data_IF_950423197294
#
_entry.id   IF_950423197294
#
_cell.length_a   1.000
_cell.length_b   1.000
_cell.length_c   1.000
_cell.angle_alpha   90.00
_cell.angle_beta   90.00
_cell.angle_gamma   90.00
#
_symmetry.space_group_name_H-M   'P 1'
#
loop_
_entity.id
_entity.type
_entity.pdbx_description
1 polymer ?
#
# COMPACT_ATOMS: atom_id res chain seq x y z
N UNK A 1 12.90 -43.67 12.88
CA UNK A 1 11.91 -42.92 13.46
C UNK A 1 12.45 -42.75 15.07
N UNK A 2 12.02 -42.20 15.63
CA UNK A 2 11.17 -41.24 16.52
C UNK A 2 10.35 -40.41 16.62
N UNK A 3 9.00 -40.45 17.09
CA UNK A 3 8.41 -39.16 17.68
C UNK A 3 7.55 -38.19 16.50
N UNK A 4 6.40 -38.88 16.48
CA UNK A 4 5.10 -38.14 16.14
C UNK A 4 3.91 -38.42 17.13
N UNK A 5 4.13 -37.18 18.13
CA UNK A 5 3.35 -36.33 18.67
C UNK A 5 2.30 -36.27 18.49
N UNK A 6 1.22 -36.98 18.47
CA UNK A 6 -0.26 -36.38 17.79
C UNK A 6 -0.90 -35.43 18.57
N UNK A 7 -0.42 -34.05 18.69
CA UNK A 7 -1.29 -32.99 18.67
C UNK A 7 -2.32 -32.30 17.52
N UNK A 8 -2.45 -33.05 16.97
CA UNK A 8 -2.85 -33.08 15.41
C UNK A 8 -4.20 -32.43 14.98
N UNK A 9 -5.14 -32.12 15.83
CA UNK A 9 -6.62 -31.04 15.27
C UNK A 9 -6.79 -29.41 15.35
N UNK A 10 -5.83 -29.04 15.69
CA UNK A 10 -5.76 -27.61 15.53
C UNK A 10 -4.83 -26.85 15.06
N UNK A 11 -3.94 -27.20 14.23
CA UNK A 11 -2.66 -26.68 13.82
C UNK A 11 -3.48 -26.04 12.54
N UNK A 12 -4.58 -26.75 11.52
CA UNK A 12 -5.18 -26.52 10.41
C UNK A 12 -5.68 -25.12 10.59
N UNK A 13 -6.49 -24.97 12.01
CA UNK A 13 -7.24 -23.67 12.27
C UNK A 13 -6.74 -22.46 12.90
N UNK A 14 -4.97 -22.99 13.35
CA UNK A 14 -4.05 -22.04 13.76
C UNK A 14 -3.13 -21.24 12.90
N UNK A 15 -3.25 -20.85 12.26
CA UNK A 15 -2.32 -19.71 11.13
C UNK A 15 -1.17 -19.13 11.44
N UNK A 16 -1.51 -18.02 12.39
CA UNK A 16 -0.01 -18.11 13.31
C UNK A 16 0.61 -19.04 13.84
N UNK A 17 0.05 -20.06 14.47
CA UNK A 17 1.21 -21.09 15.06
C UNK A 17 1.96 -21.63 13.66
N UNK A 18 0.87 -22.57 12.59
CA UNK A 18 1.63 -23.04 11.40
C UNK A 18 2.73 -21.89 10.59
N UNK A 19 2.27 -20.88 10.38
CA UNK A 19 3.53 -19.66 10.33
C UNK A 19 4.91 -19.73 10.50
N UNK A 20 4.68 -20.19 12.24
CA UNK A 20 5.73 -20.38 12.99
C UNK A 20 6.70 -21.37 12.16
N UNK A 21 6.07 -22.39 12.27
CA UNK A 21 6.66 -23.40 11.92
C UNK A 21 6.71 -24.12 10.28
N UNK A 22 6.43 -23.27 9.61
CA UNK A 22 7.34 -23.29 8.25
C UNK A 22 8.29 -22.53 8.39
N UNK A 23 8.45 -21.30 9.03
CA UNK A 23 9.92 -20.19 8.72
C UNK A 23 10.97 -21.38 9.47
N UNK A 24 10.34 -21.91 10.41
CA UNK A 24 11.47 -23.11 10.61
C UNK A 24 12.06 -24.11 9.81
N UNK A 25 10.96 -24.95 9.63
CA UNK A 25 11.14 -26.19 8.60
C UNK A 25 9.87 -26.36 7.41
N UNK A 26 9.82 -25.73 6.75
CA UNK A 26 8.84 -25.68 5.50
C UNK A 26 8.68 -26.76 4.74
N UNK A 27 9.32 -27.56 4.64
CA UNK A 27 9.37 -29.03 3.95
C UNK A 27 8.02 -30.22 5.09
N UNK A 28 8.55 -30.26 6.16
CA UNK A 28 7.67 -30.32 7.35
C UNK A 28 6.23 -30.33 7.01
N UNK A 29 5.81 -28.90 6.79
CA UNK A 29 4.72 -28.42 6.84
C UNK A 29 3.94 -28.65 5.34
N UNK A 30 4.31 -29.23 4.17
CA UNK A 30 3.88 -28.52 3.07
C UNK A 30 2.05 -29.40 3.21
N UNK A 31 2.27 -30.76 3.54
CA UNK A 31 0.29 -31.01 3.49
C UNK A 31 -0.43 -29.38 4.09
N UNK A 32 -0.10 -29.31 5.23
CA UNK A 32 -0.96 -28.37 6.19
C UNK A 32 -0.99 -26.99 5.39
N UNK A 33 0.03 -26.60 4.49
CA UNK A 33 0.27 -25.57 3.92
C UNK A 33 -0.52 -25.56 2.29
N UNK A 34 -0.37 -27.07 1.94
CA UNK A 34 -1.31 -26.83 0.64
C UNK A 34 -3.12 -27.08 1.17
N UNK A 35 -3.58 -27.58 2.04
CA UNK A 35 -4.55 -27.32 2.72
C UNK A 35 -5.20 -25.88 3.12
N UNK A 36 -3.95 -25.12 3.20
CA UNK A 36 -5.03 -23.95 3.23
C UNK A 36 -5.05 -23.05 1.75
N UNK A 37 -3.74 -23.34 0.92
CA UNK A 37 -3.86 -23.01 -0.30
C UNK A 37 -5.02 -23.57 -0.91
N UNK A 38 -5.62 -24.68 -0.98
CA UNK A 38 -7.05 -25.10 -1.23
C UNK A 38 -8.20 -24.42 -0.50
N UNK A 39 -8.37 -23.97 0.56
CA UNK A 39 -9.04 -23.00 1.35
C UNK A 39 -8.73 -21.39 0.71
N UNK A 40 -8.09 -21.23 0.09
CA UNK A 40 -7.82 -19.97 -0.16
C UNK A 40 -8.47 -19.91 -1.33
N UNK A 41 -8.16 -20.22 -2.53
CA UNK A 41 -8.97 -20.78 -3.68
C UNK A 41 -10.35 -21.10 -3.85
N UNK A 42 -10.76 -21.76 -2.79
CA UNK A 42 -12.07 -22.01 -2.88
C UNK A 42 -13.03 -20.83 -2.01
N UNK A 43 -12.29 -20.40 -0.75
CA UNK A 43 -13.08 -19.21 -0.24
C UNK A 43 -12.90 -17.71 -1.19
N UNK A 44 -11.83 -17.71 -2.17
CA UNK A 44 -11.74 -16.35 -2.78
C UNK A 44 -12.46 -16.54 -4.09
N UNK A 45 -12.56 -17.81 -4.93
CA UNK A 45 -13.62 -18.04 -6.04
C UNK A 45 -15.12 -17.69 -5.37
N UNK A 46 -15.40 -17.79 -4.34
CA UNK A 46 -16.70 -17.53 -3.72
C UNK A 46 -17.11 -15.85 -3.50
N UNK A 47 -15.78 -15.17 -2.69
CA UNK A 47 -15.78 -13.87 -2.39
C UNK A 47 -16.19 -12.79 -4.00
N UNK A 48 -15.36 -13.53 -4.84
CA UNK A 48 -15.21 -13.18 -5.90
C UNK A 48 -16.68 -12.52 -7.05
N UNK A 49 -17.50 -13.32 -6.25
CA UNK A 49 -18.95 -13.38 -6.53
C UNK A 49 -19.50 -11.99 -5.81
N UNK A 50 -19.07 -11.55 -4.88
CA UNK A 50 -19.59 -10.57 -4.10
C UNK A 50 -18.74 -9.92 -2.84
N UNK A 51 -17.63 -9.34 -3.61
CA UNK A 51 -16.69 -8.96 -2.79
C UNK A 51 -16.89 -7.34 -2.01
N UNK A 52 -18.26 -6.99 -1.65
CA UNK A 52 -18.76 -5.72 -1.18
C UNK A 52 -18.49 -6.26 0.61
N UNK A 53 -18.26 -7.48 0.62
CA UNK A 53 -18.64 -7.62 2.32
C UNK A 53 -17.41 -7.84 2.69
N UNK A 54 -16.75 -7.85 4.30
CA UNK A 54 -15.67 -7.92 5.03
C UNK A 54 -15.88 -9.58 4.71
N UNK A 55 -14.47 -10.04 4.35
CA UNK A 55 -14.71 -12.06 4.47
C UNK A 55 -13.47 -11.84 5.63
N UNK A 56 -13.33 -12.35 6.63
CA UNK A 56 -12.43 -12.09 7.66
C UNK A 56 -11.56 -13.72 7.03
N UNK A 57 -12.01 -14.44 7.28
CA UNK A 57 -11.79 -16.14 6.23
C UNK A 57 -10.37 -15.99 5.94
N UNK A 58 -10.82 -14.95 4.72
CA UNK A 58 -10.48 -15.07 3.47
C UNK A 58 -8.90 -13.34 3.97
N UNK A 59 -9.46 -12.53 4.19
CA UNK A 59 -7.90 -11.74 5.12
C UNK A 59 -6.62 -12.31 5.99
N UNK A 60 -7.51 -13.16 6.58
CA UNK A 60 -6.56 -14.10 7.36
C UNK A 60 -5.39 -15.05 6.58
N UNK A 61 -5.95 -16.09 5.75
CA UNK A 61 -5.35 -16.85 4.71
C UNK A 61 -4.47 -15.55 3.86
N UNK A 62 -5.26 -14.65 3.73
CA UNK A 62 -4.12 -13.79 2.67
C UNK A 62 -3.44 -13.18 3.36
N UNK A 63 -3.15 -12.92 4.86
CA UNK A 63 -2.08 -12.77 5.36
C UNK A 63 -1.09 -13.54 5.51
N UNK A 64 -1.66 -14.57 5.98
CA UNK A 64 -1.01 -16.14 5.88
C UNK A 64 -0.12 -16.49 5.00
N UNK A 65 -0.56 -16.71 3.67
CA UNK A 65 -0.11 -17.09 2.18
C UNK A 65 1.09 -15.91 2.34
N UNK A 66 0.97 -14.51 2.56
CA UNK A 66 1.81 -13.70 1.82
C UNK A 66 3.23 -13.90 2.68
N UNK A 67 2.82 -14.63 4.15
CA UNK A 67 4.06 -14.09 5.14
C UNK A 67 4.99 -15.80 4.86
N UNK A 68 3.69 -16.35 4.20
CA UNK A 68 5.15 -17.78 3.84
C UNK A 68 5.22 -17.87 2.51
N UNK A 69 4.72 -16.90 1.53
CA UNK A 69 5.35 -16.94 0.41
C UNK A 69 6.45 -17.67 -0.42
N UNK A 70 7.55 -17.00 0.35
CA UNK A 70 8.84 -17.39 -0.25
C UNK A 70 9.44 -18.89 0.16
N UNK A 71 8.59 -19.62 1.38
CA UNK A 71 9.33 -20.68 1.47
C UNK A 71 8.32 -21.93 0.74
N UNK A 72 7.25 -21.30 -0.49
CA UNK A 72 6.65 -22.08 -1.36
C UNK A 72 6.40 -21.72 -2.60
N UNK A 73 7.77 -20.71 -3.57
CA UNK A 73 7.55 -20.35 -4.57
C UNK A 73 6.78 -21.01 -5.62
N UNK A 74 6.97 -22.38 -5.75
CA UNK A 74 6.27 -23.37 -6.94
C UNK A 74 4.67 -22.89 -6.76
N UNK A 75 4.22 -23.00 -5.71
CA UNK A 75 2.94 -22.69 -5.14
C UNK A 75 2.06 -21.56 -5.63
N UNK A 76 2.97 -20.55 -4.75
CA UNK A 76 2.41 -18.99 -4.87
C UNK A 76 2.85 -17.82 -5.65
N UNK A 77 3.17 -18.70 -6.94
CA UNK A 77 3.90 -17.80 -8.32
C UNK A 77 3.00 -16.92 -8.99
N UNK A 78 1.84 -17.40 -9.04
CA UNK A 78 0.71 -16.37 -9.51
C UNK A 78 -0.03 -15.43 -8.22
N UNK A 79 0.13 -16.02 -6.70
CA UNK A 79 -0.42 -15.29 -5.76
C UNK A 79 -0.66 -13.75 -5.70
N UNK A 80 0.37 -13.23 -6.45
CA UNK A 80 0.63 -11.44 -6.10
C UNK A 80 -0.05 -11.21 -7.72
N UNK A 81 -0.21 -11.42 -8.43
CA UNK A 81 -1.31 -11.28 -9.73
C UNK A 81 -2.52 -11.66 -9.26
N UNK A 82 -2.99 -12.59 -8.62
CA UNK A 82 -4.25 -12.85 -8.26
C UNK A 82 -4.86 -11.87 -7.60
N UNK A 83 -3.74 -10.97 -6.26
CA UNK A 83 -4.57 -10.18 -5.15
C UNK A 83 -4.33 -8.80 -6.52
N UNK A 84 -3.57 -8.23 -7.03
CA UNK A 84 -3.26 -7.52 -7.76
C UNK A 84 -4.23 -7.65 -8.92
N UNK A 85 -5.04 -8.12 -9.43
CA UNK A 85 -5.86 -8.64 -10.36
C UNK A 85 -7.52 -8.11 -9.77
N UNK A 86 -7.57 -8.90 -8.45
CA UNK A 86 -8.53 -8.33 -7.28
C UNK A 86 -9.12 -6.94 -6.93
N UNK A 87 -7.93 -6.36 -6.67
CA UNK A 87 -7.73 -5.02 -6.47
C UNK A 87 -7.59 -4.07 -7.26
N UNK A 88 -7.60 -4.50 -8.79
CA UNK A 88 -7.27 -3.54 -10.32
C UNK A 88 -8.95 -3.82 -10.65
N UNK A 89 -9.81 -5.10 -10.34
CA UNK A 89 -10.93 -5.30 -11.17
C UNK A 89 -12.64 -4.75 -9.94
N UNK A 90 -12.19 -4.87 -8.62
CA UNK A 90 -12.88 -4.56 -7.85
C UNK A 90 -12.75 -3.60 -6.46
N UNK A 91 -11.37 -2.66 -6.58
CA UNK A 91 -11.25 -1.88 -5.69
C UNK A 91 -12.30 -1.19 -5.39
N UNK A 92 -13.39 -0.59 -5.90
CA UNK A 92 -14.33 0.70 -5.89
C UNK A 92 -15.37 0.17 -4.85
N UNK A 93 -16.03 -1.71 -5.25
CA UNK A 93 -16.91 -2.21 -4.71
C UNK A 93 -16.44 -2.99 -3.20
N UNK A 94 -14.82 -3.06 -3.14
CA UNK A 94 -14.20 -3.70 -2.38
C UNK A 94 -14.96 -2.81 -0.63
N UNK A 95 -15.26 -3.92 0.34
CA UNK A 95 -15.03 -3.40 1.20
C UNK A 95 -13.86 -2.96 2.02
N UNK A 96 -13.48 -1.10 2.63
CA UNK A 96 -12.68 -1.10 3.06
C UNK A 96 -11.42 -1.42 3.33
N UNK A 97 -11.86 -2.16 4.72
CA UNK A 97 -10.70 -3.40 5.26
C UNK A 97 -10.28 -4.60 4.43
N UNK A 98 -11.24 -4.89 3.71
CA UNK A 98 -10.70 -6.05 2.66
C UNK A 98 -9.39 -5.60 1.67
N UNK A 99 -9.78 -4.34 1.03
CA UNK A 99 -8.54 -3.59 0.11
C UNK A 99 -7.69 -3.09 0.84
N UNK A 100 -7.74 -2.37 2.34
CA UNK A 100 -6.37 -2.22 3.20
C UNK A 100 -5.94 -3.43 3.46
N UNK A 101 -6.74 -4.55 3.63
CA UNK A 101 -5.69 -6.16 3.52
C UNK A 101 -5.06 -6.68 2.55
N UNK A 102 -5.52 -6.40 1.46
CA UNK A 102 -4.75 -6.91 0.16
C UNK A 102 -3.88 -5.76 -0.01
N UNK A 103 -3.73 -4.61 0.16
CA UNK A 103 -2.67 -3.54 0.00
C UNK A 103 -1.99 -4.41 1.06
N UNK A 104 -2.01 -4.15 2.09
CA UNK A 104 -1.01 -4.69 2.82
C UNK A 104 -0.34 -6.30 2.89
N UNK A 105 -0.87 -6.84 2.44
CA UNK A 105 -0.40 -8.60 1.86
C UNK A 105 0.55 -7.95 0.75
N UNK A 106 0.27 -7.22 -0.77
CA UNK A 106 0.87 -6.80 -1.80
C UNK A 106 2.36 -6.26 -1.37
N UNK A 107 2.19 -5.23 -0.08
CA UNK A 107 3.50 -5.32 0.74
C UNK A 107 4.30 -5.96 1.14
N UNK A 108 3.78 -7.26 1.78
CA UNK A 108 4.53 -7.83 2.52
C UNK A 108 5.52 -8.56 1.66
N UNK A 109 4.80 -8.95 0.46
CA UNK A 109 5.28 -10.13 -0.45
C UNK A 109 6.44 -8.78 -1.49
N UNK A 110 6.13 -7.72 -1.78
CA UNK A 110 7.56 -6.68 -2.32
C UNK A 110 8.59 -6.49 -1.19
N UNK A 111 8.22 -6.20 0.46
CA UNK A 111 9.09 -6.50 1.09
C UNK A 111 10.19 -8.01 0.96
N UNK A 112 9.97 -9.08 0.18
CA UNK A 112 10.44 -10.24 -0.23
C UNK A 112 11.08 -10.31 -1.56
N UNK A 113 10.92 -9.20 -2.32
CA UNK A 113 11.20 -9.32 -3.38
C UNK A 113 10.25 -9.97 -4.88
N UNK A 114 9.31 -10.44 -4.52
CA UNK A 114 8.17 -10.97 -4.45
C UNK A 114 7.37 -10.60 -6.06
N UNK A 115 7.21 -9.35 -5.27
CA UNK A 115 6.76 -8.01 -6.67
C UNK A 115 7.48 -7.25 -7.15
N UNK A 116 7.71 -6.83 -8.22
CA UNK A 116 8.60 -5.58 -8.86
C UNK A 116 8.44 -4.18 -7.94
N UNK A 117 9.12 -3.55 -7.65
CA UNK A 117 8.57 -1.89 -6.66
C UNK A 117 7.99 -1.21 -8.01
N UNK A 118 8.42 -1.64 -9.44
CA UNK A 118 7.21 -0.85 -10.28
C UNK A 118 5.99 -0.87 -10.33
N UNK A 119 5.16 -2.27 -10.53
CA UNK A 119 4.49 -2.76 -10.11
C UNK A 119 3.17 -2.79 -8.89
N UNK A 120 3.87 -2.27 -8.28
CA UNK A 120 3.32 -1.81 -7.18
C UNK A 120 2.72 -0.65 -6.90
N UNK A 121 3.86 0.33 -7.12
CA UNK A 121 3.56 1.64 -7.36
C UNK A 121 2.66 2.32 -8.65
N UNK A 122 2.67 1.78 -9.63
CA UNK A 122 1.09 1.45 -10.96
C UNK A 122 0.20 0.94 -9.95
N UNK A 123 -0.13 -0.12 -9.30
CA UNK A 123 -1.57 -0.35 -8.56
C UNK A 123 -1.47 1.02 -7.39
N UNK A 124 -0.53 1.80 -6.92
CA UNK A 124 -0.64 2.57 -6.01
C UNK A 124 -1.95 3.79 -6.32
N UNK A 125 -1.07 4.07 -7.48
CA UNK A 125 -1.13 5.27 -8.08
C UNK A 125 -2.95 4.76 -8.98
N UNK A 126 -3.31 3.90 -9.26
CA UNK A 126 -4.51 3.67 -9.41
C UNK A 126 -5.39 3.58 -8.29
N UNK A 127 -5.12 3.19 -7.17
CA UNK A 127 -5.94 3.08 -5.89
C UNK A 127 -5.99 4.55 -5.27
N UNK A 128 -5.61 5.35 -5.46
CA UNK A 128 -5.29 6.98 -5.54
C UNK A 128 -7.07 7.42 -5.70
N UNK A 129 -7.22 6.71 -6.96
CA UNK A 129 -8.63 6.87 -7.20
C UNK A 129 -10.10 6.77 -6.38
N UNK A 130 -9.67 5.55 -5.37
CA UNK A 130 -10.66 5.20 -5.22
C UNK A 130 -11.49 5.67 -3.83
N UNK A 131 -12.44 6.13 -3.46
CA UNK A 131 -13.19 7.02 -2.43
C UNK A 131 -13.09 6.29 -1.00
N UNK A 132 -11.35 6.43 -0.52
CA UNK A 132 -11.14 5.69 0.76
C UNK A 132 -9.78 6.61 1.52
N UNK A 133 -10.16 7.23 2.15
CA UNK A 133 -9.33 8.22 2.99
C UNK A 133 -8.17 7.73 3.60
N UNK A 134 -8.52 6.45 4.09
CA UNK A 134 -7.91 5.69 5.10
C UNK A 134 -6.28 4.67 4.09
N UNK A 135 -6.77 4.32 2.77
CA UNK A 135 -6.41 3.84 1.79
C UNK A 135 -5.57 4.92 1.51
N UNK A 136 -6.19 6.15 1.01
CA UNK A 136 -4.85 7.08 0.58
C UNK A 136 -3.72 7.60 1.03
N UNK A 137 -4.08 7.97 2.55
CA UNK A 137 -2.93 8.11 3.44
C UNK A 137 -2.38 7.30 3.95
N UNK A 138 -2.43 6.00 3.85
CA UNK A 138 -1.81 4.41 3.61
C UNK A 138 -0.41 4.71 2.45
N UNK A 139 -1.46 4.58 1.38
CA UNK A 139 -0.80 4.62 -0.03
C UNK A 139 0.50 5.56 -0.01
N UNK A 140 0.32 7.32 0.09
CA UNK A 140 0.47 8.18 0.06
C UNK A 140 2.17 7.80 1.31
N UNK A 141 2.14 7.81 2.37
CA UNK A 141 3.01 7.64 3.15
C UNK A 141 3.51 6.38 2.76
N UNK A 142 3.54 5.62 1.72
CA UNK A 142 4.79 4.62 1.01
C UNK A 142 4.98 5.40 -0.25
N UNK A 143 3.88 6.15 -1.21
CA UNK A 143 5.02 6.81 -2.08
C UNK A 143 5.81 7.77 -2.06
N UNK A 144 5.99 8.32 -0.93
CA UNK A 144 7.09 9.00 -0.33
C UNK A 144 8.50 8.67 -0.37
N UNK A 145 8.66 7.28 -0.43
CA UNK A 145 10.09 6.70 -0.49
C UNK A 145 10.39 6.58 -1.87
N UNK A 146 9.89 7.18 -3.32
CA UNK A 146 10.09 7.80 -4.54
C UNK A 146 11.52 8.19 -4.74
N UNK A 147 12.35 7.69 -5.44
CA UNK A 147 13.56 8.28 -5.56
C UNK A 147 13.99 8.20 -6.76
N UNK A 148 15.16 9.27 -7.61
CA UNK A 148 15.37 8.76 -8.81
C UNK A 148 16.12 8.27 -9.09
N UNK A 149 17.12 7.20 -8.46
CA UNK A 149 17.61 5.99 -8.91
C UNK A 149 16.69 4.99 -8.89
N UNK A 150 15.85 4.90 -8.53
CA UNK A 150 14.88 3.55 -8.93
C UNK A 150 14.57 3.01 -10.22
N UNK A 151 14.49 2.01 -10.35
CA UNK A 151 14.22 1.10 -11.77
C UNK A 151 13.13 1.96 -12.36
N UNK A 152 13.32 2.27 -13.65
CA UNK A 152 11.99 2.91 -14.82
C UNK A 152 11.07 4.05 -13.96
N UNK A 153 12.16 4.44 -13.21
CA UNK A 153 11.79 5.93 -12.42
C UNK A 153 10.81 6.52 -13.57
N UNK A 154 11.05 6.94 -14.60
CA UNK A 154 10.22 7.81 -15.36
C UNK A 154 8.94 6.88 -15.74
N UNK A 155 8.42 6.07 -15.68
CA UNK A 155 7.46 5.26 -16.26
C UNK A 155 6.68 5.43 -14.70
N UNK A 156 6.99 5.19 -13.64
CA UNK A 156 6.59 5.80 -12.54
C UNK A 156 6.37 6.83 -12.21
N UNK A 157 6.57 7.83 -12.96
CA UNK A 157 6.72 9.12 -12.83
C UNK A 157 5.15 9.55 -13.82
N UNK A 158 5.21 9.28 -14.90
CA UNK A 158 4.26 9.06 -15.83
C UNK A 158 3.14 8.45 -15.60
N UNK A 159 3.27 7.47 -14.49
CA UNK A 159 1.76 6.91 -13.65
C UNK A 159 1.39 8.15 -12.62
N UNK A 160 2.36 8.57 -12.22
CA UNK A 160 1.55 9.51 -10.74
C UNK A 160 1.48 10.71 -11.78
N UNK A 161 2.46 11.69 -12.89
CA UNK A 161 0.96 12.19 -12.97
C UNK A 161 -0.60 12.22 -13.90
N UNK A 162 -0.35 10.68 -14.22
CA UNK A 162 -1.68 10.24 -14.45
C UNK A 162 -2.55 10.15 -13.27
N UNK A 163 -2.14 10.02 -12.45
CA UNK A 163 -3.10 9.79 -11.16
C UNK A 163 -3.68 11.07 -10.72
N UNK A 164 -3.07 12.18 -11.35
CA UNK A 164 -4.14 13.16 -11.55
C UNK A 164 -5.38 13.68 -12.12
N UNK A 165 -6.32 14.07 -11.79
CA UNK A 165 -7.38 13.91 -12.83
C UNK A 165 -8.45 14.98 -11.89
N UNK A 166 -9.89 15.56 -12.91
CA UNK A 166 -9.82 16.50 -12.53
C UNK A 166 -10.79 16.97 -11.13
N UNK A 167 -11.31 14.81 -10.91
CA UNK A 167 -11.83 15.01 -10.13
C UNK A 167 -11.48 14.21 -8.44
N UNK A 168 -10.28 14.62 -8.46
CA UNK A 168 -8.66 14.25 -7.41
C UNK A 168 -8.96 15.48 -6.98
N UNK A 169 -9.15 15.27 -5.53
CA UNK A 169 -9.07 16.11 -3.78
C UNK A 169 -7.55 16.69 -4.28
N UNK A 170 -7.56 18.24 -3.88
CA UNK A 170 -6.12 18.60 -3.81
C UNK A 170 -5.32 18.34 -2.27
N UNK A 171 -6.06 17.91 -1.59
CA UNK A 171 -5.15 17.15 -0.84
C UNK A 171 -4.84 15.51 -0.42
N UNK A 172 -5.19 15.22 -1.97
CA UNK A 172 -4.79 14.07 -2.26
C UNK A 172 -3.62 13.67 -3.32
N UNK A 173 -3.48 15.12 -3.71
CA UNK A 173 -2.11 15.18 -4.69
C UNK A 173 -0.94 16.00 -4.37
N UNK A 174 -1.17 17.08 -3.45
CA UNK A 174 -0.06 18.07 -2.40
C UNK A 174 1.01 17.07 -2.00
N UNK A 175 0.68 15.36 -1.43
CA UNK A 175 1.76 14.73 -0.78
C UNK A 175 2.63 14.77 -2.24
N UNK A 176 2.03 14.26 -3.21
CA UNK A 176 2.64 13.27 -4.39
C UNK A 176 3.45 14.94 -4.66
N UNK A 177 3.11 15.95 -4.88
CA UNK A 177 3.67 16.65 -5.80
C UNK A 177 4.92 17.53 -4.82
N UNK A 178 4.56 17.14 -3.16
CA UNK A 178 5.63 17.26 -2.09
C UNK A 178 6.78 16.31 -2.24
N UNK A 179 6.53 15.09 -2.84
CA UNK A 179 7.10 13.95 -2.70
C UNK A 179 8.22 14.24 -4.27
N UNK A 180 7.69 14.66 -5.27
CA UNK A 180 8.41 15.04 -6.16
C UNK A 180 9.38 16.05 -6.34
N UNK A 181 8.83 16.81 -5.55
CA UNK A 181 9.57 18.15 -5.45
C UNK A 181 10.92 17.94 -4.42
N UNK A 182 10.85 17.21 -3.53
CA UNK A 182 12.06 17.28 -2.54
C UNK A 182 12.61 16.01 -2.93
N UNK A 183 12.44 15.11 -3.31
CA UNK A 183 12.93 14.04 -3.63
C UNK A 183 14.31 14.40 -4.88
N UNK A 184 13.36 15.12 -6.43
CA UNK A 184 14.07 14.91 -7.67
C UNK A 184 13.88 16.47 -7.87
N UNK A 185 13.61 17.81 -7.22
CA UNK A 185 14.22 19.07 -7.09
C UNK A 185 15.26 19.45 -6.51
N UNK A 186 16.28 19.25 -6.27
CA UNK A 186 17.19 19.34 -5.64
C UNK A 186 18.16 19.90 -6.30
N UNK A 187 19.22 20.83 -5.80
CA UNK A 187 20.17 21.02 -6.41
C UNK A 187 21.23 19.21 -6.14
N UNK A 188 21.28 18.37 -5.32
CA UNK A 188 22.00 17.30 -5.24
C UNK A 188 22.15 16.31 -6.48
N UNK A 189 20.99 16.69 -7.19
CA UNK A 189 20.74 15.81 -8.64
C UNK A 189 21.29 16.52 -10.04
N UNK A 190 21.78 16.01 -10.60
CA UNK A 190 21.74 16.74 -12.01
C UNK A 190 20.46 17.37 -12.74
N UNK A 191 21.25 17.81 -13.66
CA UNK A 191 19.80 18.71 -13.90
C UNK A 191 18.74 17.82 -15.69
N UNK A 192 19.61 16.87 -15.72
CA UNK A 192 18.17 16.24 -16.07
C UNK A 192 16.98 15.50 -15.00
N UNK A 193 18.08 14.86 -14.41
CA UNK A 193 16.58 14.37 -12.68
C UNK A 193 16.23 15.38 -12.58
N UNK A 194 16.62 16.90 -12.63
CA UNK A 194 15.80 18.17 -11.69
C UNK A 194 14.78 17.98 -13.07
N UNK A 195 15.22 18.52 -14.11
CA UNK A 195 14.33 18.44 -15.45
C UNK A 195 13.24 18.00 -15.28
N UNK A 196 13.65 16.32 -14.91
CA UNK A 196 12.37 15.29 -15.03
C UNK A 196 11.80 15.12 -13.91
N UNK A 197 12.05 15.77 -12.90
CA UNK A 197 11.17 16.08 -11.57
C UNK A 197 10.19 17.28 -12.03
N UNK A 198 10.60 18.39 -12.61
CA UNK A 198 9.90 19.18 -13.09
C UNK A 198 8.70 19.74 -13.96
N UNK A 199 8.86 18.55 -14.89
CA UNK A 199 8.04 18.09 -16.21
C UNK A 199 7.30 17.40 -15.53
N UNK A 200 7.25 16.30 -14.55
CA UNK A 200 6.44 15.49 -14.33
C UNK A 200 5.60 16.37 -13.02
N UNK A 201 5.91 17.37 -12.25
CA UNK A 201 4.89 18.44 -11.75
C UNK A 201 3.80 19.40 -12.43
N UNK A 202 4.96 19.92 -13.46
CA UNK A 202 3.96 20.48 -14.98
C UNK A 202 3.07 19.41 -15.35
N UNK A 203 3.42 18.52 -15.59
CA UNK A 203 1.53 17.38 -16.53
C UNK A 203 1.01 16.99 -15.16
N UNK A 204 1.42 16.97 -13.68
CA UNK A 204 0.41 17.32 -12.80
C UNK A 204 -0.38 18.25 -12.14
N UNK A 205 0.46 19.35 -12.39
CA UNK A 205 -0.75 20.76 -12.41
C UNK A 205 -1.49 20.49 -14.07
N UNK A 206 -1.14 20.47 -15.19
CA UNK A 206 -1.70 20.66 -16.08
C UNK A 206 -3.37 19.82 -15.84
N UNK A 207 -3.21 18.96 -15.16
CA UNK A 207 -3.88 17.95 -14.98
C UNK A 207 -4.73 18.24 -14.38
N UNK A 208 -4.46 18.91 -13.03
CA UNK A 208 -5.52 19.47 -11.85
C UNK A 208 -4.52 20.84 -11.44
N UNK A 209 -4.90 21.97 -11.79
CA UNK A 209 -4.54 22.79 -11.47
C UNK A 209 -4.72 23.58 -10.15
N UNK A 210 -5.42 22.45 -9.20
CA UNK A 210 -5.55 22.87 -8.17
C UNK A 210 -4.33 21.93 -6.89
N UNK A 211 -3.53 21.04 -7.59
CA UNK A 211 -2.83 20.28 -7.16
C UNK A 211 -1.61 21.13 -6.17
N UNK A 212 -1.31 22.11 -6.78
CA UNK A 212 -0.52 22.84 -6.10
C UNK A 212 -1.12 24.51 -5.28
N UNK A 213 -2.10 24.31 -4.82
CA UNK A 213 -3.07 25.68 -4.64
C UNK A 213 -2.51 25.24 -3.14
N UNK A 214 -2.06 26.76 -2.49
CA UNK A 214 -1.83 26.63 -1.05
C UNK A 214 -3.22 26.91 -0.16
N UNK A 215 -3.70 26.10 0.18
CA UNK A 215 -5.28 25.62 1.07
C UNK A 215 -4.52 26.23 2.09
N UNK A 216 -5.21 27.60 2.50
CA UNK A 216 -4.92 27.49 4.25
C UNK A 216 -5.12 26.69 5.12
N UNK A 217 -3.81 26.63 5.87
CA UNK A 217 -4.19 25.50 7.13
C UNK A 217 -5.86 25.31 7.92
N UNK A 218 -6.06 23.89 7.88
CA UNK A 218 -7.64 23.78 8.23
C UNK A 218 -7.61 25.05 9.92
N UNK A 219 -8.51 25.49 10.11
CA UNK A 219 -8.67 25.85 10.87
C UNK A 219 -9.06 25.59 12.14
N UNK A 220 -7.81 25.85 13.22
CA UNK A 220 -7.73 24.95 14.13
C UNK A 220 -9.18 24.99 15.38
N UNK A 221 -9.64 23.63 15.09
CA UNK A 221 -10.88 23.52 15.78
C UNK A 221 -10.80 24.26 17.62
N UNK A 222 -9.41 24.27 17.95
CA UNK A 222 -9.19 24.71 19.32
C UNK A 222 -8.55 25.98 19.11
N UNK A 223 -9.27 27.66 18.80
CA UNK A 223 -8.19 28.57 19.08
C UNK A 223 -7.84 28.57 20.50
N UNK A 224 -6.77 28.63 20.45
CA UNK A 224 -6.09 29.00 21.58
C UNK A 224 -6.77 30.45 22.34
N UNK A 225 -6.90 30.61 23.81
CA UNK A 225 -7.49 31.66 24.20
C UNK A 225 -6.45 32.91 23.65
N UNK A 226 -6.63 33.90 23.82
CA UNK A 226 -5.89 35.23 23.59
C UNK A 226 -4.91 35.22 24.82
N UNK A 227 -3.42 34.99 25.17
CA UNK A 227 -2.91 35.53 25.69
C UNK A 227 -2.52 36.38 26.08
N UNK A 228 -3.00 36.71 27.72
CA UNK A 228 -2.52 38.04 27.97
C UNK A 228 -1.74 38.99 27.60
N UNK A 229 -1.95 40.30 27.09
CA UNK A 229 -0.80 41.06 27.27
C UNK A 229 -0.15 41.49 28.38
N UNK A 230 1.26 40.63 28.95
CA UNK A 230 1.39 41.42 29.70
C UNK A 230 1.73 43.00 29.38
N UNK A 231 1.22 43.92 30.11
CA UNK A 231 2.04 45.21 30.01
C UNK A 231 3.24 45.23 30.75
N UNK A 232 3.97 45.84 30.56
CA UNK A 232 5.41 46.61 31.17
C UNK A 232 5.59 47.06 32.59
N UNK A 233 5.93 46.32 33.67
CA UNK A 233 6.13 47.09 34.65
C UNK A 233 6.38 47.98 34.98
N UNK A 234 6.15 48.94 35.91
CA UNK A 234 6.85 50.59 35.69
C UNK A 234 7.91 49.76 36.57
N UNK A 235 9.27 50.73 35.66
CA UNK A 235 10.72 50.59 36.76
C UNK A 235 10.38 51.96 37.65
N UNK A 236 10.92 51.79 39.05
CA UNK A 236 10.84 52.40 39.94
C UNK A 236 12.28 52.08 40.26
#
# INVERSE_FOLDING_TARGET
>A
MPFCQANNNKLPSNLPQLQNLIKRDAASYTEEFERQHAVYKATCAIFEQNPTVYNNQLHEIIMFLAQVAQFYPEQLNEFPQELVAILKRHASVLHPHMRMSLVKALMFLRNKNLISPLELHMLFFQLLRCQDKALRKFLQQHIRFLFPHQQEVTKVMVFAAQAAHPLASPDDLEPLVRTLANNFVTERYSNEVMAMGLNAIRELCARNPHATSPYPPKPNPFPHPPVPLCLPEPVI
#
